data_IF_166670721358
#
_entry.id   IF_166670721358
#
_cell.length_a   1.000
_cell.length_b   1.000
_cell.length_c   1.000
_cell.angle_alpha   90.00
_cell.angle_beta   90.00
_cell.angle_gamma   90.00
#
_symmetry.space_group_name_H-M   'P 1'
#
loop_
_entity.id
_entity.type
_entity.pdbx_description
1 polymer ?
#
# COMPACT_ATOMS: atom_id res chain seq x y z
N UNK A 1 0.03 15.79 -1.04
CA UNK A 1 0.65 15.30 -0.59
C UNK A 1 2.30 15.01 -0.01
N UNK A 2 2.73 14.69 1.35
CA UNK A 2 4.77 15.04 1.47
C UNK A 2 4.87 14.68 0.82
N UNK A 3 6.61 15.09 0.91
CA UNK A 3 7.46 14.62 0.09
C UNK A 3 7.97 13.60 0.56
N UNK A 4 8.40 12.79 1.72
CA UNK A 4 9.09 12.15 1.85
C UNK A 4 8.01 10.97 2.50
N UNK A 5 8.22 9.67 2.72
CA UNK A 5 7.17 8.20 2.47
C UNK A 5 7.92 7.36 3.54
N UNK A 6 6.66 6.94 4.54
CA UNK A 6 7.47 5.56 5.44
C UNK A 6 6.36 4.57 4.93
N UNK A 7 7.20 3.20 4.37
CA UNK A 7 5.99 1.89 4.57
C UNK A 7 6.25 1.18 5.39
N UNK A 8 5.04 0.67 5.97
CA UNK A 8 4.93 0.04 6.78
C UNK A 8 4.68 -1.84 6.67
N UNK A 9 5.09 -2.61 7.03
CA UNK A 9 4.54 -4.33 6.88
C UNK A 9 4.35 -5.08 8.18
N UNK A 10 3.95 -6.09 7.37
CA UNK A 10 3.35 -6.78 8.51
C UNK A 10 4.77 -7.93 9.21
N UNK A 11 5.63 -8.12 7.92
CA UNK A 11 6.53 -8.62 8.54
C UNK A 11 7.86 -8.61 8.00
N UNK A 12 9.16 -9.11 8.37
CA UNK A 12 10.41 -8.42 8.24
C UNK A 12 10.67 -8.99 6.64
N UNK A 13 9.90 -10.09 6.11
CA UNK A 13 10.43 -10.56 4.71
C UNK A 13 10.11 -9.78 3.65
N UNK A 14 8.82 -9.30 4.35
CA UNK A 14 8.48 -8.25 3.11
C UNK A 14 8.89 -6.84 2.78
N UNK A 15 10.29 -6.37 3.94
CA UNK A 15 11.07 -5.39 3.38
C UNK A 15 11.57 -5.15 2.38
N UNK A 16 12.62 -6.36 2.14
CA UNK A 16 13.09 -6.20 0.48
C UNK A 16 12.11 -6.13 -0.73
N UNK A 17 11.08 -6.91 -0.45
CA UNK A 17 10.18 -6.86 -1.61
C UNK A 17 9.45 -5.67 -1.72
N UNK A 18 9.54 -4.83 -0.81
CA UNK A 18 8.56 -3.38 -1.02
C UNK A 18 9.98 -2.41 -1.56
N UNK A 19 10.82 -2.73 -1.10
CA UNK A 19 12.20 -2.18 -1.23
C UNK A 19 12.71 -2.23 -2.88
N UNK A 20 12.35 -3.39 -3.57
CA UNK A 20 12.34 -3.34 -4.82
C UNK A 20 11.61 -2.75 -5.67
N UNK A 21 10.08 -3.30 -4.84
CA UNK A 21 8.73 -2.21 -5.52
C UNK A 21 9.23 -0.59 -5.98
N UNK A 22 9.85 -0.22 -4.54
CA UNK A 22 10.06 1.18 -5.06
C UNK A 22 11.24 1.58 -5.59
N UNK A 23 12.14 0.90 -5.94
CA UNK A 23 12.95 1.03 -7.02
C UNK A 23 12.68 1.00 -8.25
N UNK A 24 11.90 -0.40 -8.16
CA UNK A 24 11.24 -0.71 -9.62
C UNK A 24 9.99 0.37 -10.55
N UNK A 25 9.68 1.58 -9.44
CA UNK A 25 8.42 2.57 -9.44
C UNK A 25 9.40 4.08 -9.87
N UNK A 26 10.85 3.96 -9.44
CA UNK A 26 11.14 5.58 -8.95
C UNK A 26 11.16 5.89 -7.93
N UNK A 27 11.10 5.45 -6.76
CA UNK A 27 10.08 6.25 -5.89
C UNK A 27 11.51 6.12 -4.81
N UNK A 28 12.84 5.78 -4.88
CA UNK A 28 13.80 5.67 -3.97
C UNK A 28 14.13 6.85 -3.57
N UNK A 29 13.86 8.43 -3.99
CA UNK A 29 14.35 9.17 -3.16
C UNK A 29 12.97 10.11 -2.47
N UNK A 30 11.71 8.79 -2.25
CA UNK A 30 10.96 9.53 -1.61
C UNK A 30 10.76 8.59 -0.33
N UNK A 31 11.07 7.43 -0.96
CA UNK A 31 10.79 6.73 0.10
C UNK A 31 11.95 6.76 1.57
N UNK A 32 11.87 6.57 2.86
CA UNK A 32 12.69 7.12 3.91
C UNK A 32 12.61 5.79 4.45
N UNK A 33 12.41 4.42 3.96
CA UNK A 33 12.05 3.94 5.17
C UNK A 33 11.04 2.86 4.99
N UNK A 34 11.15 1.12 5.01
CA UNK A 34 10.02 0.36 4.83
C UNK A 34 10.33 -0.74 6.38
N UNK A 35 9.48 -0.15 7.04
CA UNK A 35 9.85 -1.36 8.60
C UNK A 35 8.36 -2.13 8.62
N UNK A 36 9.36 -3.48 9.42
CA UNK A 36 8.15 -4.04 9.96
C UNK A 36 7.35 -3.98 11.16
N UNK A 37 5.95 -3.89 11.47
CA UNK A 37 5.62 -3.84 12.81
C UNK A 37 5.18 -5.38 13.22
N UNK A 38 5.27 -5.58 14.78
CA UNK A 38 4.68 -6.82 15.38
C UNK A 38 3.17 -6.45 14.95
N UNK A 39 2.43 -7.96 14.65
CA UNK A 39 0.98 -7.70 14.70
C UNK A 39 0.56 -8.98 15.20
N UNK A 40 -0.46 -9.10 15.94
CA UNK A 40 -1.49 -10.15 16.99
C UNK A 40 -2.19 -10.14 15.73
N UNK A 41 -2.47 -11.28 14.74
CA UNK A 41 -3.63 -11.65 14.16
C UNK A 41 -4.90 -11.50 14.56
N UNK A 42 -4.93 -12.30 15.79
CA UNK A 42 -5.79 -12.80 16.40
C UNK A 42 -6.42 -11.78 17.02
N UNK A 43 -6.03 -10.53 17.20
CA UNK A 43 -6.29 -9.44 18.02
C UNK A 43 -6.54 -8.33 17.18
N UNK A 44 -6.17 -8.12 15.73
CA UNK A 44 -6.24 -7.37 14.37
C UNK A 44 -7.99 -8.21 13.99
N UNK A 45 -7.78 -9.17 14.10
CA UNK A 45 -9.47 -9.63 13.38
C UNK A 45 -10.36 -9.36 13.99
N UNK A 46 -9.84 -9.89 15.84
CA UNK A 46 -11.43 -9.10 16.66
C UNK A 46 -10.74 -7.11 15.93
N UNK A 47 -10.59 -6.77 15.98
CA UNK A 47 -10.95 -5.18 15.87
C UNK A 47 -11.67 -4.88 14.67
N UNK A 48 -12.14 -6.01 13.77
CA UNK A 48 -12.63 -5.44 12.59
C UNK A 48 -14.33 -5.13 13.71
N UNK A 49 -15.09 -5.85 14.97
CA UNK A 49 -16.16 -5.83 15.32
C UNK A 49 -16.42 -5.41 16.83
N UNK A 50 -14.94 -5.24 17.22
CA UNK A 50 -14.87 -4.89 18.70
C UNK A 50 -13.84 -3.66 19.04
N UNK A 51 -14.52 -2.32 19.84
CA UNK A 51 -14.07 -1.07 19.75
C UNK A 51 -13.07 -1.28 21.12
N UNK A 52 -13.04 -1.95 21.87
CA UNK A 52 -11.74 -2.14 22.53
C UNK A 52 -10.15 -2.74 21.74
N UNK A 53 -10.44 -3.90 21.27
CA UNK A 53 -9.74 -4.80 20.29
C UNK A 53 -9.28 -3.88 19.07
N UNK A 54 -9.89 -3.19 19.15
CA UNK A 54 -9.51 -1.80 17.45
C UNK A 54 -8.84 -0.79 18.57
N UNK A 55 -9.02 -0.16 19.68
CA UNK A 55 -8.27 0.91 20.38
C UNK A 55 -7.17 0.39 20.53
N UNK A 56 -7.12 -1.11 21.24
CA UNK A 56 -5.03 -1.43 21.34
C UNK A 56 -4.57 -1.46 20.08
N UNK A 57 -5.21 -1.97 19.22
CA UNK A 57 -4.66 -2.30 17.82
C UNK A 57 -3.80 -1.22 17.30
N UNK A 58 -4.70 0.04 17.09
CA UNK A 58 -4.74 1.80 16.64
C UNK A 58 -3.42 2.17 17.45
N UNK A 59 -3.64 1.74 19.15
CA UNK A 59 -2.41 2.41 20.00
C UNK A 59 -1.11 1.53 19.62
N UNK A 60 -1.16 0.26 19.09
CA UNK A 60 0.16 -0.61 18.83
C UNK A 60 0.27 0.14 17.24
N UNK A 61 -0.47 0.10 16.40
CA UNK A 61 0.32 0.74 15.27
C UNK A 61 0.74 2.12 15.57
N UNK A 62 0.30 3.01 16.34
CA UNK A 62 0.77 3.86 16.21
C UNK A 62 2.30 3.79 16.81
N UNK A 63 2.49 3.55 17.79
CA UNK A 63 3.48 3.14 18.64
C UNK A 63 4.83 2.71 17.67
N UNK A 64 4.31 1.97 16.66
CA UNK A 64 5.45 1.04 16.25
C UNK A 64 5.73 1.61 14.76
N UNK A 65 4.65 2.83 14.07
CA UNK A 65 5.25 4.08 13.53
C UNK A 65 6.03 4.62 13.44
N UNK A 66 5.71 5.40 14.78
CA UNK A 66 6.18 6.67 15.40
C UNK A 66 7.86 7.13 15.29
N UNK A 67 8.74 5.61 14.91
CA UNK A 67 10.17 5.69 14.10
C UNK A 67 10.19 6.29 13.23
N UNK A 68 9.32 5.79 11.62
CA UNK A 68 9.24 6.41 10.49
C UNK A 68 8.98 7.81 10.27
N UNK A 69 7.83 8.42 11.43
CA UNK A 69 7.74 9.20 11.49
C UNK A 69 8.53 10.34 12.12
N UNK A 70 9.23 10.31 12.99
CA UNK A 70 10.76 11.03 13.81
C UNK A 70 11.94 10.78 12.71
N UNK A 71 11.83 9.75 11.84
CA UNK A 71 13.02 9.76 11.12
C UNK A 71 12.44 10.71 9.59
N UNK A 72 11.60 11.48 9.68
CA UNK A 72 10.87 12.22 8.90
C UNK A 72 9.90 11.62 7.78
N UNK A 73 8.98 10.92 7.79
CA UNK A 73 8.11 10.47 6.96
C UNK A 73 7.34 11.25 7.30
N UNK A 74 7.02 12.00 6.13
CA UNK A 74 5.34 13.26 6.13
C UNK A 74 3.74 12.30 5.77
N UNK A 75 4.12 10.96 5.12
CA UNK A 75 3.34 10.16 4.63
C UNK A 75 3.61 8.95 5.21
N UNK A 76 2.22 8.23 5.76
CA UNK A 76 2.68 6.74 5.60
C UNK A 76 2.04 5.68 5.28
N UNK A 77 2.52 4.87 4.48
CA UNK A 77 1.40 3.77 3.84
C UNK A 77 1.30 2.54 4.66
N UNK A 78 0.44 2.34 5.08
CA UNK A 78 0.77 0.63 5.89
C UNK A 78 0.25 0.02 4.23
N UNK A 79 1.31 -0.88 3.97
CA UNK A 79 1.68 -2.18 2.86
C UNK A 79 0.68 -2.98 3.08
N UNK A 80 -0.62 -3.65 3.73
CA UNK A 80 -1.17 -4.40 3.77
C UNK A 80 -2.69 -4.31 3.58
N UNK A 81 -3.89 -5.17 2.82
CA UNK A 81 -4.94 -4.67 2.52
C UNK A 81 -5.85 -4.57 4.18
N UNK A 82 -5.40 -5.37 4.73
CA UNK A 82 -6.09 -5.55 5.79
C UNK A 82 -5.82 -4.11 6.97
N UNK A 83 -4.39 -3.77 7.14
CA UNK A 83 -3.98 -2.46 8.25
C UNK A 83 -4.71 -1.53 7.32
N UNK A 84 -5.03 -1.37 5.65
CA UNK A 84 -5.98 -0.62 4.95
C UNK A 84 -7.13 -0.65 5.32
N UNK A 85 -7.77 -1.51 5.50
CA UNK A 85 -9.62 -1.80 5.42
C UNK A 85 -9.54 -1.93 7.17
N UNK A 86 -8.80 -2.27 8.00
CA UNK A 86 -9.53 -1.72 9.34
C UNK A 86 -9.56 -0.32 9.81
N UNK A 87 -8.17 0.32 9.06
CA UNK A 87 -8.45 2.16 9.20
C UNK A 87 -9.18 2.85 8.22
N UNK A 88 -9.88 2.16 7.72
CA UNK A 88 -10.80 2.97 6.66
C UNK A 88 -11.94 3.52 7.62
N UNK A 89 -12.11 3.69 8.63
CA UNK A 89 -12.80 4.01 9.46
C UNK A 89 -12.16 5.64 9.79
N UNK A 90 -10.87 5.98 9.84
CA UNK A 90 -10.61 6.87 10.18
C UNK A 90 -10.12 7.89 9.40
N UNK A 91 -10.66 9.16 9.58
CA UNK A 91 -10.68 10.37 8.37
C UNK A 91 -10.71 11.59 8.91
N UNK A 92 -9.94 12.32 8.78
CA UNK A 92 -8.12 11.96 8.71
C UNK A 92 -7.10 11.35 9.43
N UNK A 93 -6.90 10.20 9.09
CA UNK A 93 -5.76 9.36 9.83
C UNK A 93 -4.52 10.51 10.07
N UNK A 94 -4.03 10.83 11.08
CA UNK A 94 -2.51 11.16 10.87
C UNK A 94 -2.10 10.79 12.50
N UNK A 95 -0.75 10.48 12.33
CA UNK A 95 0.33 10.48 13.44
C UNK A 95 1.37 11.50 13.22
N UNK A 96 1.08 12.36 14.69
CA UNK A 96 2.15 13.42 14.92
C UNK A 96 2.39 13.88 13.65
N UNK A 97 1.41 14.49 12.86
CA UNK A 97 1.21 15.39 11.35
C UNK A 97 1.74 14.53 10.79
N UNK A 98 1.99 13.39 10.65
CA UNK A 98 2.34 12.55 9.34
C UNK A 98 0.89 11.73 8.76
N UNK A 99 0.69 11.77 7.48
CA UNK A 99 -0.83 11.32 6.67
C UNK A 99 -0.94 9.91 6.67
N UNK A 100 -1.81 9.45 7.36
CA UNK A 100 -1.43 7.64 6.99
C UNK A 100 -2.81 7.47 6.09
N UNK A 101 -1.89 6.88 4.74
CA UNK A 101 -3.07 7.04 3.26
C UNK A 101 -3.40 5.15 3.14
N UNK A 102 -4.65 5.38 2.98
CA UNK A 102 -5.31 4.37 2.75
C UNK A 102 -5.30 4.56 1.10
N UNK A 103 -4.16 2.95 0.41
CA UNK A 103 -3.98 3.02 -0.87
C UNK A 103 -4.92 2.42 -1.41
N UNK A 104 -5.92 1.08 -0.93
CA UNK A 104 -7.20 0.64 -1.60
C UNK A 104 -7.68 2.10 -2.29
N UNK A 105 -8.43 3.30 -1.31
CA UNK A 105 -9.11 3.95 -2.09
C UNK A 105 -8.36 4.65 -2.74
N UNK A 106 -6.83 5.52 -2.53
CA UNK A 106 -6.16 5.76 -3.80
C UNK A 106 -6.05 5.00 -5.32
N UNK A 107 -6.10 3.75 -5.13
CA UNK A 107 -5.80 2.56 -6.17
C UNK A 107 -7.33 3.10 -7.33
N UNK A 108 -8.22 2.86 -6.02
CA UNK A 108 -9.71 2.81 -6.98
C UNK A 108 -9.93 4.52 -7.46
N UNK A 109 -10.00 5.43 -6.90
CA UNK A 109 -9.62 6.56 -7.31
C UNK A 109 -8.78 6.54 -8.85
N UNK A 110 -7.78 6.51 -8.63
CA UNK A 110 -6.59 6.40 -9.59
C UNK A 110 -7.80 5.16 -10.80
N UNK A 111 -8.19 4.52 -10.58
CA UNK A 111 -8.79 3.46 -11.80
C UNK A 111 -9.99 4.22 -12.10
N UNK A 112 -10.97 5.48 -11.01
CA UNK A 112 -11.74 6.09 -11.66
C UNK A 112 -11.32 7.00 -12.92
N UNK A 113 -10.28 7.51 -12.29
CA UNK A 113 -9.59 8.58 -12.65
C UNK A 113 -9.26 8.41 -14.42
N UNK A 114 -8.65 7.09 -14.26
CA UNK A 114 -7.90 6.39 -15.89
C UNK A 114 -9.12 6.29 -16.57
N UNK A 115 -10.74 5.56 -16.49
CA UNK A 115 -11.16 5.24 -17.22
C UNK A 115 -12.34 6.86 -17.93
N UNK A 116 -12.12 8.01 -16.72
CA UNK A 116 -12.52 9.22 -17.45
C UNK A 116 -11.34 9.92 -18.29
N UNK A 117 -10.25 9.53 -18.27
CA UNK A 117 -9.35 10.03 -19.16
C UNK A 117 -9.42 9.29 -20.44
N UNK A 118 -9.89 8.10 -19.99
CA UNK A 118 -9.92 6.99 -21.51
C UNK A 118 -11.24 8.02 -22.44
N UNK A 119 -12.18 7.83 -21.51
CA UNK A 119 -13.31 8.60 -22.26
C UNK A 119 -12.99 9.93 -23.01
N UNK A 120 -12.35 10.96 -22.11
CA UNK A 120 -12.20 12.28 -22.59
C UNK A 120 -11.25 12.20 -23.85
N UNK A 121 -10.07 11.28 -24.08
CA UNK A 121 -8.88 11.47 -25.03
C UNK A 121 -8.63 10.17 -25.74
N UNK A 122 -9.40 9.26 -25.47
CA UNK A 122 -9.16 7.54 -25.86
C UNK A 122 -7.87 6.93 -25.26
N UNK A 123 -7.51 7.57 -24.21
CA UNK A 123 -6.00 7.37 -23.89
C UNK A 123 -5.54 6.07 -23.08
N UNK A 124 -4.98 4.91 -23.11
CA UNK A 124 -4.77 3.67 -22.58
C UNK A 124 -3.51 3.58 -22.16
N UNK A 125 -2.97 2.47 -21.55
CA UNK A 125 -1.73 2.09 -21.33
C UNK A 125 -1.04 1.81 -22.85
N UNK A 126 0.07 2.47 -23.25
CA UNK A 126 0.50 2.17 -24.19
C UNK A 126 1.23 0.44 -24.85
N UNK A 127 0.79 0.10 -25.33
CA UNK A 127 0.91 -1.30 -26.04
C UNK A 127 2.49 -1.58 -26.65
N UNK A 128 3.10 -0.79 -26.88
CA UNK A 128 4.04 -0.46 -28.16
C UNK A 128 5.87 -1.09 -27.21
N UNK A 129 5.71 -1.17 -25.57
CA UNK A 129 6.65 -1.91 -25.03
C UNK A 129 6.58 -2.57 -23.99
N UNK A 130 7.01 -1.90 -22.66
CA UNK A 130 7.03 -2.74 -21.80
C UNK A 130 5.79 -3.20 -21.62
N UNK A 131 4.72 -2.75 -21.80
CA UNK A 131 2.88 -3.17 -21.09
C UNK A 131 2.37 -3.96 -22.46
N UNK A 132 3.33 -4.13 -23.82
CA UNK A 132 2.75 -5.31 -24.60
C UNK A 132 1.63 -6.48 -24.60
N UNK A 133 1.27 -6.84 -25.03
CA UNK A 133 -0.04 -8.23 -24.33
C UNK A 133 1.22 -9.21 -24.72
N UNK A 134 0.83 -10.23 -23.69
CA UNK A 134 1.31 -11.42 -24.29
C UNK A 134 0.71 -12.07 -25.70
N UNK A 135 1.28 -13.15 -26.64
CA UNK A 135 1.39 -13.55 -27.42
C UNK A 135 0.45 -14.71 -27.19
N UNK A 136 -0.28 -15.00 -28.04
CA UNK A 136 -1.60 -16.76 -27.85
C UNK A 136 -0.52 -17.38 -27.66
N UNK A 137 0.42 -18.09 -27.97
CA UNK A 137 1.29 -18.82 -27.73
C UNK A 137 1.66 -18.90 -26.19
N UNK A 138 2.11 -17.86 -25.73
CA UNK A 138 2.20 -17.57 -24.51
C UNK A 138 1.61 -18.00 -23.66
N UNK A 139 0.50 -17.34 -23.68
CA UNK A 139 -1.19 -17.54 -22.35
C UNK A 139 -1.35 -18.92 -22.46
N UNK A 140 -1.24 -19.76 -23.79
CA UNK A 140 -1.94 -21.22 -23.94
C UNK A 140 -0.65 -22.14 -22.97
N UNK A 141 0.68 -21.64 -23.26
CA UNK A 141 1.79 -22.34 -22.22
C UNK A 141 1.51 -21.71 -20.78
N UNK A 142 1.33 -20.99 -20.73
CA UNK A 142 0.82 -20.86 -19.03
C UNK A 142 -0.04 -20.96 -18.61
N UNK A 143 -1.46 -21.56 -19.01
CA UNK A 143 -2.62 -21.76 -18.64
C UNK A 143 -2.65 -23.84 -19.16
N UNK A 144 -1.91 -24.34 -20.02
CA UNK A 144 -1.82 -25.95 -20.30
C UNK A 144 -0.76 -26.05 -19.15
N UNK A 145 -0.19 -25.40 -18.45
CA UNK A 145 0.87 -26.14 -17.24
C UNK A 145 0.32 -26.28 -15.76
N UNK A 146 -0.24 -27.55 -15.96
CA UNK A 146 -0.45 -28.02 -14.30
C UNK A 146 0.35 -27.70 -13.10
N UNK A 147 0.29 -27.04 -12.27
CA UNK A 147 1.46 -26.96 -11.43
C UNK A 147 0.91 -28.05 -10.40
#
# INVERSE_FOLDING_TARGET
MGRTLGLVTISPVFIAWHERQVRAHGLGERVIGVRAIQMDLAGFMRAFTDDASYAKVRADFVEQVRPLVAAGAEVILPCGGLPMLLFARECPFAIDGALVVNGIVVAAKAAEMALALRRLTGSVVSRRGTYARASADCVEEYLSTRW
#
